data_IF_572017263240
#
_entry.id   IF_572017263240
#
_cell.length_a   1.000
_cell.length_b   1.000
_cell.length_c   1.000
_cell.angle_alpha   90.00
_cell.angle_beta   90.00
_cell.angle_gamma   90.00
#
_symmetry.space_group_name_H-M   'P 1'
#
loop_
_entity.id
_entity.type
_entity.pdbx_description
1 polymer ?
#
# COMPACT_ATOMS: atom_id res chain seq x y z
N UNK A 1 -3.64 15.60 -19.18
CA UNK A 1 -5.54 15.06 -18.97
C UNK A 1 -5.94 14.51 -19.75
N UNK A 2 -5.80 13.97 -21.40
CA UNK A 2 -6.67 13.13 -21.98
C UNK A 2 -6.08 11.91 -21.65
N UNK A 3 -5.25 11.29 -20.98
CA UNK A 3 -4.55 10.16 -20.82
C UNK A 3 -5.36 9.04 -19.91
N UNK A 4 -5.98 9.94 -18.71
CA UNK A 4 -6.40 9.21 -17.30
C UNK A 4 -8.02 9.33 -17.84
N UNK A 5 -8.25 10.02 -18.91
CA UNK A 5 -9.84 9.45 -19.56
C UNK A 5 -9.65 8.32 -20.57
N UNK A 6 -8.69 8.03 -20.44
CA UNK A 6 -8.39 6.80 -21.49
C UNK A 6 -8.82 5.83 -20.81
N UNK A 7 -7.82 5.45 -19.73
CA UNK A 7 -8.26 4.33 -18.82
C UNK A 7 -9.73 4.29 -18.04
N UNK A 8 -9.88 5.57 -17.61
CA UNK A 8 -11.76 5.32 -17.22
C UNK A 8 -12.47 4.88 -18.79
N UNK A 9 -12.35 5.32 -19.64
CA UNK A 9 -13.09 4.63 -21.36
C UNK A 9 -12.70 3.38 -21.80
N UNK A 10 -11.78 2.58 -21.24
CA UNK A 10 -10.97 1.41 -21.62
C UNK A 10 -10.19 1.30 -22.51
N UNK A 11 -9.46 2.15 -23.31
CA UNK A 11 -8.93 2.42 -24.11
C UNK A 11 -7.33 2.75 -24.04
N UNK A 12 -7.12 2.08 -22.92
CA UNK A 12 -5.71 1.87 -23.02
C UNK A 12 -4.82 1.47 -23.89
N UNK A 13 -3.79 2.05 -24.47
CA UNK A 13 -3.08 1.94 -25.31
C UNK A 13 -1.49 1.51 -24.39
N UNK A 14 -0.57 0.75 -25.32
CA UNK A 14 1.02 0.83 -24.44
C UNK A 14 1.36 2.31 -24.63
N UNK A 15 1.09 3.23 -25.12
CA UNK A 15 2.01 4.49 -25.61
C UNK A 15 1.18 5.41 -24.33
N UNK A 16 0.25 4.69 -23.36
CA UNK A 16 0.03 5.73 -22.35
C UNK A 16 1.00 5.86 -20.93
N UNK A 17 1.09 7.09 -20.86
CA UNK A 17 2.14 7.13 -19.49
C UNK A 17 1.42 7.28 -18.22
N UNK A 18 -0.40 7.14 -18.45
CA UNK A 18 -0.50 6.55 -16.81
C UNK A 18 -0.46 5.47 -16.43
N UNK A 19 -0.79 4.09 -17.60
CA UNK A 19 -0.07 3.17 -17.68
C UNK A 19 1.05 2.82 -17.20
N UNK A 20 2.09 3.15 -18.06
CA UNK A 20 3.68 3.62 -17.33
C UNK A 20 3.99 3.61 -16.23
N UNK A 21 3.66 4.79 -15.60
CA UNK A 21 3.54 5.32 -14.55
C UNK A 21 3.44 4.61 -13.31
N UNK A 22 2.22 4.15 -13.52
CA UNK A 22 1.59 2.79 -12.66
C UNK A 22 2.26 1.48 -12.62
N UNK A 23 2.84 1.29 -13.73
CA UNK A 23 3.45 0.12 -13.77
C UNK A 23 4.98 0.34 -12.94
N UNK A 24 5.87 1.66 -12.91
CA UNK A 24 6.80 1.53 -12.80
C UNK A 24 6.77 1.50 -11.17
N UNK A 25 5.71 2.29 -10.29
CA UNK A 25 5.22 2.26 -9.29
C UNK A 25 5.28 1.13 -8.65
N UNK A 26 4.73 0.29 -8.85
CA UNK A 26 4.63 -1.02 -8.76
C UNK A 26 5.50 -1.77 -8.56
N UNK A 27 6.35 -1.91 -9.77
CA UNK A 27 7.61 -2.44 -9.68
C UNK A 27 8.78 -1.52 -8.98
N UNK A 28 8.72 -0.49 -8.43
CA UNK A 28 9.87 0.10 -7.77
C UNK A 28 9.39 -0.21 -6.00
N UNK A 29 7.65 0.01 -6.16
CA UNK A 29 7.38 -0.58 -4.54
C UNK A 29 8.17 -2.03 -4.33
N UNK A 30 7.55 -3.47 -5.10
CA UNK A 30 8.33 -4.34 -5.44
C UNK A 30 10.25 -4.26 -5.06
N UNK A 31 10.66 -3.57 -5.85
CA UNK A 31 11.98 -3.49 -5.77
C UNK A 31 12.02 -2.95 -4.03
N UNK A 32 11.66 -2.07 -3.25
CA UNK A 32 12.23 -1.84 -2.33
C UNK A 32 11.38 -2.82 -1.01
N UNK A 33 10.50 -3.64 -1.37
CA UNK A 33 10.28 -5.06 -0.54
C UNK A 33 11.32 -6.01 -0.68
N UNK A 34 11.58 -6.36 -1.93
CA UNK A 34 12.47 -7.20 -1.80
C UNK A 34 13.89 -6.62 -1.68
N UNK A 35 14.39 -5.73 -1.67
CA UNK A 35 15.84 -5.34 -1.23
C UNK A 35 15.84 -4.99 0.55
N UNK A 36 14.45 -4.45 1.32
CA UNK A 36 14.45 -5.32 2.67
C UNK A 36 14.51 -5.87 2.98
N UNK A 37 13.49 -6.63 2.78
CA UNK A 37 13.30 -8.48 2.63
C UNK A 37 14.92 -9.20 2.94
N UNK A 38 15.71 -8.83 1.70
CA UNK A 38 16.88 -9.50 1.31
C UNK A 38 18.16 -8.66 2.53
N UNK A 39 18.13 -7.52 2.86
CA UNK A 39 19.06 -6.71 3.36
C UNK A 39 18.72 -6.84 5.52
N UNK A 40 17.62 -7.38 5.57
CA UNK A 40 16.94 -7.17 6.96
C UNK A 40 17.91 -8.51 8.25
N UNK A 41 18.23 -9.07 7.31
CA UNK A 41 19.10 -10.33 7.95
C UNK A 41 20.42 -9.56 8.18
N UNK A 42 21.20 -8.66 7.50
CA UNK A 42 22.19 -7.90 8.02
C UNK A 42 22.09 -7.10 9.04
N UNK A 43 20.93 -6.54 9.22
CA UNK A 43 20.71 -5.85 10.02
C UNK A 43 20.89 -6.96 12.16
N UNK A 44 21.21 -5.22 12.65
CA UNK A 44 21.69 -6.20 14.25
C UNK A 44 19.75 -5.84 14.93
N UNK A 45 18.83 -6.89 14.94
CA UNK A 45 17.80 -6.30 15.51
C UNK A 45 18.39 -6.02 17.33
N UNK A 46 17.96 -4.62 17.52
CA UNK A 46 17.79 -4.70 19.42
C UNK A 46 16.38 -4.69 20.03
N UNK A 47 15.69 -4.45 18.68
CA UNK A 47 14.10 -4.92 19.56
C UNK A 47 13.72 -6.16 19.32
N UNK A 48 13.06 -7.04 20.03
CA UNK A 48 12.77 -8.23 19.84
C UNK A 48 11.23 -7.88 19.22
N UNK A 49 10.73 -8.75 18.22
CA UNK A 49 9.73 -8.51 17.35
C UNK A 49 9.75 -7.58 16.09
N UNK A 50 10.38 -6.52 16.55
CA UNK A 50 10.56 -5.64 15.03
C UNK A 50 11.22 -5.81 14.15
N UNK A 51 11.83 -7.17 13.60
CA UNK A 51 12.37 -7.77 12.27
C UNK A 51 10.76 -8.29 12.06
N UNK A 52 10.00 -9.18 12.15
CA UNK A 52 9.26 -9.78 12.11
C UNK A 52 7.96 -8.92 11.84
N UNK A 53 7.40 -7.81 12.63
CA UNK A 53 6.90 -6.46 11.94
C UNK A 53 7.16 -6.32 10.76
N UNK A 54 8.81 -5.63 10.70
CA UNK A 54 8.87 -4.97 9.18
C UNK A 54 8.94 -5.80 8.33
N UNK A 55 9.30 -7.05 8.52
CA UNK A 55 9.03 -8.13 7.36
C UNK A 55 7.66 -7.79 7.23
N UNK A 56 6.34 -8.44 7.42
CA UNK A 56 5.13 -8.50 7.34
C UNK A 56 4.45 -7.04 6.96
N UNK A 57 5.17 -5.62 7.08
CA UNK A 57 4.82 -4.70 6.77
C UNK A 57 5.42 -4.68 5.37
N UNK A 58 6.26 -5.37 5.05
CA UNK A 58 7.07 -5.17 3.75
C UNK A 58 6.59 -6.45 2.72
N UNK A 59 6.02 -7.36 3.18
CA UNK A 59 5.00 -8.58 2.40
C UNK A 59 4.02 -7.61 1.91
N UNK A 60 3.27 -6.55 3.15
CA UNK A 60 2.02 -6.49 2.62
C UNK A 60 2.19 -5.44 1.67
N UNK A 61 3.24 -4.69 1.67
CA UNK A 61 3.27 -3.64 0.70
C UNK A 61 3.16 -4.26 -0.66
N UNK A 62 4.05 -5.94 -0.74
CA UNK A 62 4.76 -6.04 -1.71
C UNK A 62 3.32 -6.68 -2.54
N UNK A 63 2.50 -7.14 -1.69
CA UNK A 63 1.34 -7.80 -1.97
C UNK A 63 0.10 -7.24 -2.73
N UNK A 64 0.48 -5.86 -2.31
CA UNK A 64 -0.57 -4.59 -2.31
C UNK A 64 0.13 -4.20 -3.86
N UNK A 65 1.24 -4.05 -4.14
CA UNK A 65 1.75 -3.84 -5.78
C UNK A 65 1.30 -4.88 -6.90
N UNK A 66 1.31 -6.34 -6.18
CA UNK A 66 1.24 -7.01 -7.27
C UNK A 66 -0.07 -7.32 -7.61
N UNK A 67 -1.35 -6.68 -6.79
CA UNK A 67 -2.67 -7.23 -6.98
C UNK A 67 -2.79 -5.52 -7.60
N UNK A 68 -2.12 -4.56 -7.52
CA UNK A 68 -2.47 -3.76 -8.36
C UNK A 68 -2.04 -4.01 -9.63
N UNK A 69 -0.81 -4.90 -10.16
CA UNK A 69 -0.54 -5.36 -11.07
C UNK A 69 -1.58 -6.28 -11.78
N UNK A 70 -2.28 -6.96 -11.16
CA UNK A 70 -3.05 -8.17 -11.98
C UNK A 70 -4.22 -7.68 -12.24
N UNK A 71 -4.66 -6.75 -11.31
CA UNK A 71 -5.94 -6.12 -11.93
C UNK A 71 -6.07 -4.57 -12.67
N UNK A 72 -4.56 -4.51 -13.12
CA UNK A 72 -4.63 -3.29 -14.33
C UNK A 72 -3.91 -4.20 -15.13
N UNK A 73 -3.14 -5.21 -15.47
CA UNK A 73 -2.81 -5.82 -16.56
C UNK A 73 -2.80 -7.09 -17.06
N UNK A 74 -3.63 -8.18 -15.59
CA UNK A 74 -3.36 -9.15 -16.23
C UNK A 74 -2.17 -9.79 -15.85
N UNK A 75 -1.45 -10.31 -16.79
CA UNK A 75 0.23 -10.89 -16.64
C UNK A 75 1.11 -10.12 -16.08
N UNK A 76 1.77 -9.96 -15.27
CA UNK A 76 3.10 -9.45 -15.23
C UNK A 76 4.49 -10.49 -13.99
N UNK A 77 5.55 -10.10 -14.55
CA UNK A 77 6.45 -10.34 -13.95
C UNK A 77 6.36 -11.07 -12.97
N UNK A 78 6.94 -11.61 -12.15
CA UNK A 78 6.54 -12.09 -10.63
C UNK A 78 8.44 -12.06 -10.02
N UNK A 79 8.59 -10.87 -9.14
CA UNK A 79 9.98 -10.90 -8.82
C UNK A 79 9.81 -10.50 -7.51
N UNK A 80 10.52 -11.94 -6.56
CA UNK A 80 10.80 -11.75 -5.31
C UNK A 80 12.28 -11.66 -4.70
N UNK A 81 12.67 -11.41 -5.09
CA UNK A 81 14.35 -11.15 -4.93
C UNK A 81 15.08 -9.80 -5.88
N UNK A 82 16.17 -9.66 -5.53
CA UNK A 82 16.85 -8.31 -6.12
C UNK A 82 17.86 -9.22 -7.00
N UNK A 83 17.57 -9.03 -8.36
CA UNK A 83 18.42 -9.35 -9.30
C UNK A 83 19.69 -8.74 -9.70
N UNK A 84 20.91 -9.34 -9.68
CA UNK A 84 22.12 -8.71 -9.69
C UNK A 84 22.40 -7.43 -11.12
N UNK A 85 21.38 -7.92 -12.49
CA UNK A 85 22.15 -6.70 -13.32
C UNK A 85 20.46 -6.75 -13.85
N UNK A 86 19.88 -5.50 -14.29
CA UNK A 86 19.56 -4.94 -15.35
C UNK A 86 19.23 -6.16 -16.88
N UNK A 87 20.09 -6.93 -17.39
CA UNK A 87 19.82 -7.47 -18.00
C UNK A 87 18.80 -8.99 -17.70
N UNK A 88 19.12 -9.33 -16.65
CA UNK A 88 18.45 -10.33 -15.82
C UNK A 88 16.60 -9.74 -15.88
N UNK A 89 16.62 -8.36 -15.35
CA UNK A 89 14.71 -8.11 -15.72
C UNK A 89 14.40 -7.83 -16.53
N UNK A 90 15.20 -7.90 -17.81
CA UNK A 90 14.71 -7.57 -19.38
C UNK A 90 14.47 -9.22 -19.98
N UNK A 91 15.03 -9.94 -19.00
CA UNK A 91 14.90 -11.28 -19.70
C UNK A 91 13.55 -12.46 -18.63
N UNK A 92 13.05 -11.54 -17.96
CA UNK A 92 12.20 -12.07 -17.58
C UNK A 92 11.04 -12.44 -18.12
N UNK A 93 9.88 -13.64 -17.77
CA UNK A 93 9.32 -13.45 -18.87
C UNK A 93 7.66 -13.28 -18.24
N UNK A 94 6.57 -12.86 -18.29
CA UNK A 94 5.48 -12.46 -17.71
C UNK A 94 4.57 -14.09 -17.33
N UNK A 95 4.37 -13.84 -15.38
CA UNK A 95 3.12 -15.04 -15.09
C UNK A 95 2.47 -14.60 -15.47
N UNK A 96 1.11 -15.67 -14.98
CA UNK A 96 -0.35 -15.63 -15.27
C UNK A 96 -0.95 -15.22 -14.25
N UNK A 97 -1.91 -14.57 -14.24
CA UNK A 97 -2.80 -14.19 -12.97
C UNK A 97 -2.68 -14.81 -11.95
N UNK A 98 -2.82 -16.17 -12.39
CA UNK A 98 -3.10 -17.55 -10.85
C UNK A 98 -2.19 -17.24 -10.17
N UNK A 99 -0.94 -17.40 -10.69
CA UNK A 99 0.61 -17.20 -10.23
C UNK A 99 0.28 -16.17 -8.96
N UNK A 100 0.26 -14.83 -9.90
CA UNK A 100 0.13 -12.97 -9.53
C UNK A 100 -0.80 -13.37 -7.64
N UNK A 101 -1.71 -13.67 -8.43
CA UNK A 101 -2.60 -13.86 -7.22
C UNK A 101 -2.53 -15.61 -6.13
N UNK A 102 -1.86 -16.29 -6.05
CA UNK A 102 -0.59 -17.24 -5.20
C UNK A 102 -0.01 -16.29 -4.93
N UNK A 103 1.00 -15.28 -5.54
CA UNK A 103 1.81 -14.34 -4.62
C UNK A 103 1.14 -13.45 -4.27
N UNK A 104 0.37 -12.73 -3.91
CA UNK A 104 -0.41 -11.80 -3.21
C UNK A 104 -1.14 -12.41 -2.03
N UNK A 105 -1.48 -14.20 -2.26
CA UNK A 105 -2.23 -14.78 -1.10
C UNK A 105 -0.91 -14.49 -0.14
N UNK A 106 0.20 -15.50 -0.74
CA UNK A 106 1.12 -15.78 0.42
C UNK A 106 1.89 -14.31 0.79
N UNK A 107 1.96 -13.56 0.51
CA UNK A 107 2.44 -12.18 0.86
C UNK A 107 1.44 -11.46 2.13
N UNK A 108 0.26 -11.58 1.31
CA UNK A 108 -0.85 -11.05 2.85
C UNK A 108 -1.20 -11.89 4.02
N UNK A 109 -1.05 -13.07 3.62
CA UNK A 109 -1.46 -14.00 4.68
C UNK A 109 -0.17 -13.98 5.56
N UNK A 110 1.22 -14.01 5.65
CA UNK A 110 2.52 -13.93 5.93
C UNK A 110 2.34 -12.55 7.02
N UNK A 111 1.84 -11.29 6.14
CA UNK A 111 1.07 -9.93 6.82
C UNK A 111 0.54 -10.51 7.86
N UNK A 112 -0.70 -10.54 7.38
CA UNK A 112 -1.56 -10.84 8.84
C UNK A 112 -0.78 -11.80 9.86
N UNK A 113 0.33 -12.73 9.64
CA UNK A 113 0.66 -13.85 10.73
C UNK A 113 1.68 -12.70 11.19
N UNK A 114 2.28 -11.67 11.15
CA UNK A 114 3.42 -11.08 11.61
C UNK A 114 2.41 -9.70 11.78
N UNK A 115 1.96 -9.09 11.52
CA UNK A 115 1.24 -7.42 12.00
C UNK A 115 0.52 -7.66 13.17
N UNK A 116 0.96 -6.46 14.08
CA UNK A 116 0.25 -6.25 15.23
C UNK A 116 -1.18 -6.03 15.37
N UNK A 117 -1.79 -6.61 16.04
CA UNK A 117 -2.82 -5.64 16.16
C UNK A 117 -3.58 -4.05 16.25
N UNK A 118 -2.64 -3.55 16.85
CA UNK A 118 -2.60 -1.90 17.15
C UNK A 118 -1.52 -1.34 17.03
N UNK A 119 -1.18 -0.18 16.65
CA UNK A 119 0.00 0.40 16.56
C UNK A 119 -0.15 1.73 17.61
N UNK A 120 1.14 2.36 18.31
CA UNK A 120 1.08 3.36 19.10
C UNK A 120 0.45 4.70 18.39
N UNK A 121 0.25 5.69 19.20
CA UNK A 121 0.00 6.93 18.45
C UNK A 121 0.90 7.82 17.53
N UNK A 122 2.21 7.65 17.92
CA UNK A 122 3.02 8.05 17.23
C UNK A 122 3.08 7.17 16.03
N UNK A 123 3.06 6.44 15.65
CA UNK A 123 2.86 5.05 14.25
C UNK A 123 1.72 5.22 13.57
N UNK A 124 1.05 6.42 13.83
CA UNK A 124 -0.45 6.23 13.02
C UNK A 124 -0.08 6.28 11.56
N UNK A 125 -0.86 5.70 10.93
CA UNK A 125 -0.27 5.56 9.49
C UNK A 125 0.47 4.14 9.69
N UNK A 126 1.01 3.25 9.98
CA UNK A 126 1.15 2.07 9.90
C UNK A 126 0.29 0.84 9.72
N UNK A 127 0.61 0.02 9.22
CA UNK A 127 -0.44 -0.97 8.50
C UNK A 127 -0.69 -1.99 9.46
N UNK A 128 -2.27 -2.56 10.41
CA UNK A 128 -1.69 -3.29 11.29
C UNK A 128 -2.70 -4.43 10.78
N UNK A 129 -2.73 -5.73 11.41
CA UNK A 129 -3.21 -7.27 11.45
C UNK A 129 -4.69 -6.76 10.64
N UNK A 130 -5.75 -6.12 11.29
CA UNK A 130 -6.60 -5.74 10.68
C UNK A 130 -6.94 -5.04 9.27
N UNK A 131 -6.13 -4.47 8.76
CA UNK A 131 -5.83 -3.49 7.61
C UNK A 131 -5.40 -4.92 7.12
N UNK A 132 -4.72 -5.69 7.05
CA UNK A 132 -4.18 -7.01 5.88
C UNK A 132 -5.64 -7.63 5.72
N UNK A 133 -5.94 -8.16 6.75
CA UNK A 133 -7.24 -8.83 6.79
C UNK A 133 -8.26 -8.25 5.51
N UNK A 134 -8.49 -6.95 5.87
CA UNK A 134 -9.66 -5.66 5.34
C UNK A 134 -8.86 -5.76 3.50
N UNK A 135 -7.96 -5.76 3.71
CA UNK A 135 -7.25 -5.63 2.26
C UNK A 135 -7.54 -6.63 1.45
N UNK A 136 -7.12 -8.44 2.33
CA UNK A 136 -6.86 -9.48 1.17
C UNK A 136 -8.60 -10.02 1.44
N UNK A 137 -9.86 -9.31 2.15
CA UNK A 137 -10.92 -9.50 1.65
C UNK A 137 -11.48 -8.77 0.33
N UNK A 138 -11.27 -7.61 0.53
CA UNK A 138 -11.46 -6.71 -0.61
C UNK A 138 -10.71 -7.59 -1.88
N UNK A 139 -9.41 -7.95 -2.16
CA UNK A 139 -9.13 -8.48 -3.15
C UNK A 139 -9.38 -10.07 -3.53
N UNK A 140 -9.91 -10.63 -2.12
CA UNK A 140 -11.03 -12.08 -2.35
C UNK A 140 -12.31 -11.69 -2.99
N UNK A 141 -13.01 -10.26 -2.63
CA UNK A 141 -14.16 -9.74 -3.39
C UNK A 141 -13.70 -9.48 -5.07
N UNK A 142 -12.66 -8.97 -5.50
CA UNK A 142 -12.09 -9.03 -6.75
C UNK A 142 -12.26 -10.46 -7.63
N UNK A 143 -11.19 -10.67 -6.79
CA UNK A 143 -11.05 -12.19 -7.03
C UNK A 143 -12.23 -12.84 -7.21
N UNK A 144 -12.60 -13.30 -6.97
CA UNK A 144 -14.30 -14.18 -7.40
C UNK A 144 -15.42 -13.71 -8.32
N UNK A 145 -15.65 -12.22 -7.76
CA UNK A 145 -16.57 -11.37 -8.72
C UNK A 145 -15.83 -11.07 -10.17
N UNK A 146 -14.34 -10.86 -10.16
CA UNK A 146 -14.41 -10.77 -11.90
C UNK A 146 -12.89 -11.38 -12.51
N UNK A 147 -11.50 -11.56 -11.37
CA UNK A 147 -10.51 -12.34 -12.21
C UNK A 147 -10.82 -13.85 -12.59
N UNK A 148 -11.95 -14.53 -11.78
CA UNK A 148 -12.11 -15.86 -11.90
C UNK A 148 -12.93 -15.52 -13.29
N UNK A 149 -13.36 -15.25 -13.76
CA UNK A 149 -14.47 -15.22 -15.08
C UNK A 149 -13.64 -14.41 -16.33
N UNK A 150 -12.80 -13.16 -16.02
CA UNK A 150 -12.17 -12.29 -16.93
C UNK A 150 -10.79 -13.50 -17.53
N UNK A 151 -10.03 -13.39 -16.13
CA UNK A 151 -9.05 -14.06 -16.19
C UNK A 151 -8.61 -15.30 -16.01
N UNK A 152 -9.73 -15.98 -15.84
CA UNK A 152 -9.69 -17.79 -15.77
C UNK A 152 -8.94 -17.96 -14.70
N UNK A 153 -8.46 -17.46 -13.74
CA UNK A 153 -7.82 -17.91 -12.55
C UNK A 153 -8.78 -18.92 -11.71
N UNK A 154 -8.12 -19.65 -11.17
CA UNK A 154 -8.83 -20.67 -9.96
C UNK A 154 -8.94 -20.50 -8.71
N UNK A 155 -8.29 -21.27 -8.03
CA UNK A 155 -9.05 -20.80 -6.56
C UNK A 155 -7.75 -19.59 -6.29
N UNK A 156 -8.20 -18.80 -5.17
CA UNK A 156 -7.52 -17.88 -4.31
C UNK A 156 -6.66 -18.77 -3.03
N UNK A 157 -5.36 -18.85 -3.28
CA UNK A 157 -4.86 -19.70 -2.33
C UNK A 157 -3.17 -19.18 -2.25
N UNK A 158 -2.25 -19.45 -1.34
CA UNK A 158 -0.97 -19.61 -1.27
C UNK A 158 -0.59 -20.71 -1.83
N UNK A 159 -1.44 -22.02 -2.06
CA UNK A 159 -0.56 -23.10 -2.37
C UNK A 159 -0.67 -24.29 -0.87
N UNK A 160 -1.23 -23.44 -0.03
CA UNK A 160 -1.09 -24.17 1.00
C UNK A 160 -2.81 -23.73 1.93
N UNK A 161 -3.17 -22.50 1.85
CA UNK A 161 -4.34 -21.95 2.36
C UNK A 161 -4.95 -21.60 1.42
N UNK A 162 -6.55 -22.00 1.51
CA UNK A 162 -7.47 -21.98 0.30
C UNK A 162 -8.08 -20.79 1.67
N UNK A 163 -8.02 -18.99 0.13
CA UNK A 163 -8.77 -18.34 0.59
C UNK A 163 -10.24 -17.96 0.35
N UNK A 164 -11.49 -19.21 1.05
CA UNK A 164 -12.41 -19.18 0.68
C UNK A 164 -13.32 -17.87 1.18
N UNK A 165 -14.60 -18.14 1.18
CA UNK A 165 -15.71 -17.28 1.40
C UNK A 165 -15.87 -17.33 2.86
N UNK A 166 -15.60 -18.74 3.51
CA UNK A 166 -15.58 -19.23 5.42
C UNK A 166 -14.28 -18.35 6.06
N UNK A 167 -13.60 -18.90 5.07
CA UNK A 167 -12.05 -17.78 5.64
C UNK A 167 -12.10 -15.91 5.75
N UNK A 168 -12.76 -15.54 4.77
CA UNK A 168 -12.96 -14.21 4.65
C UNK A 168 -14.17 -13.56 5.37
N UNK A 169 -14.96 -14.23 5.83
CA UNK A 169 -15.99 -14.40 6.71
C UNK A 169 -15.72 -13.77 7.86
N UNK A 170 -14.86 -14.73 8.47
CA UNK A 170 -14.21 -15.05 9.74
C UNK A 170 -13.31 -14.10 9.95
N UNK A 171 -12.26 -13.36 9.04
CA UNK A 171 -11.56 -12.24 9.31
C UNK A 171 -12.25 -11.22 8.99
N UNK A 172 -13.21 -10.81 8.28
CA UNK A 172 -14.60 -10.11 8.45
C UNK A 172 -15.26 -9.76 9.84
N UNK A 173 -15.42 -10.35 10.45
CA UNK A 173 -16.42 -10.68 11.41
C UNK A 173 -15.23 -9.86 12.50
N UNK A 174 -14.10 -10.68 12.71
CA UNK A 174 -12.68 -10.83 13.78
C UNK A 174 -12.73 -9.30 13.62
N UNK A 175 -12.45 -8.04 12.64
CA UNK A 175 -12.16 -6.97 12.29
C UNK A 175 -13.87 -6.39 12.88
N UNK A 176 -14.96 -7.22 12.68
CA UNK A 176 -16.01 -5.89 13.00
C UNK A 176 -15.88 -6.26 14.57
N UNK A 177 -15.87 -7.07 15.17
CA UNK A 177 -15.79 -7.53 16.35
C UNK A 177 -14.81 -7.17 17.39
N UNK A 178 -13.69 -7.49 17.09
CA UNK A 178 -12.63 -7.32 17.92
C UNK A 178 -11.82 -6.12 17.58
N UNK A 179 -11.68 -5.38 16.74
CA UNK A 179 -10.91 -4.21 16.76
C UNK A 179 -11.36 -3.29 17.29
N UNK A 180 -10.34 -2.30 17.47
CA UNK A 180 -10.86 -1.12 17.78
C UNK A 180 -11.08 0.06 17.13
N UNK A 181 -11.31 -0.16 15.72
CA UNK A 181 -11.77 0.71 14.77
C UNK A 181 -13.84 0.61 14.53
N UNK A 182 -14.61 1.72 14.70
CA UNK A 182 -15.45 2.19 14.62
C UNK A 182 -15.97 3.06 13.37
N UNK A 183 -17.25 2.97 12.77
CA UNK A 183 -17.21 3.90 12.04
C UNK A 183 -17.47 5.47 12.50
N UNK A 184 -16.94 6.56 12.07
CA UNK A 184 -17.12 7.62 12.34
C UNK A 184 -18.57 8.21 12.55
N UNK A 185 -18.81 8.73 13.71
CA UNK A 185 -20.91 9.02 13.70
C UNK A 185 -20.69 10.41 12.65
N UNK A 186 -20.24 11.05 11.72
CA UNK A 186 -20.05 12.17 10.41
C UNK A 186 -19.16 11.14 9.79
N UNK A 187 -19.70 11.08 8.60
CA UNK A 187 -18.99 10.59 7.38
C UNK A 187 -18.03 11.88 6.87
N UNK A 188 -18.54 13.15 7.12
CA UNK A 188 -17.70 14.12 6.58
C UNK A 188 -16.39 13.99 7.60
N UNK A 189 -16.31 13.78 8.09
CA UNK A 189 -14.86 13.74 9.37
C UNK A 189 -13.76 13.04 8.63
N UNK A 190 -14.44 11.90 7.92
CA UNK A 190 -13.03 11.24 6.99
C UNK A 190 -12.26 11.93 6.40
N UNK A 191 -12.91 13.31 5.87
CA UNK A 191 -12.36 13.88 4.76
C UNK A 191 -11.95 15.18 5.51
N UNK A 192 -12.44 15.56 6.67
CA UNK A 192 -11.81 16.89 6.92
C UNK A 192 -10.92 16.57 8.58
N UNK A 193 -11.39 15.47 8.73
CA UNK A 193 -9.99 14.91 10.23
C UNK A 193 -9.09 15.14 9.88
N UNK A 194 -8.35 15.52 11.03
CA UNK A 194 -6.91 16.01 10.81
C UNK A 194 -6.52 16.90 9.49
N UNK A 195 -7.11 17.52 8.56
CA UNK A 195 -5.98 18.20 7.23
C UNK A 195 -5.58 19.31 8.49
N UNK A 196 -6.54 20.44 9.55
CA UNK A 196 -5.57 20.93 10.46
C UNK A 196 -4.19 20.72 11.15
N UNK A 197 -4.64 19.67 11.41
CA UNK A 197 -3.21 19.20 12.45
C UNK A 197 -2.14 18.51 11.49
N UNK A 198 -2.42 17.86 10.77
CA UNK A 198 -1.87 17.05 9.22
C UNK A 198 -0.92 18.64 9.09
N UNK A 199 -1.50 19.65 8.45
CA UNK A 199 -0.96 20.65 7.76
C UNK A 199 -0.32 21.31 8.81
N UNK A 200 -0.88 21.70 10.36
CA UNK A 200 -0.16 22.68 10.54
C UNK A 200 1.19 21.68 11.39
N UNK A 201 1.36 20.25 11.15
CA UNK A 201 2.60 19.79 11.48
C UNK A 201 3.82 20.10 10.20
N UNK A 202 2.83 19.46 9.13
CA UNK A 202 3.39 19.81 7.75
C UNK A 202 4.38 21.30 7.76
N UNK A 203 3.99 22.28 8.11
CA UNK A 203 4.31 23.55 8.11
C UNK A 203 5.50 23.88 9.42
N UNK A 204 4.88 23.06 10.74
CA UNK A 204 6.32 23.28 11.16
C UNK A 204 7.27 22.17 10.98
N UNK A 205 7.23 21.63 9.91
CA UNK A 205 9.13 21.11 9.88
C UNK A 205 9.44 21.56 8.91
N UNK A 206 8.92 22.80 8.11
CA UNK A 206 9.75 23.25 7.25
C UNK A 206 10.07 24.65 7.28
N UNK A 207 9.71 25.42 8.89
CA UNK A 207 10.07 26.31 8.95
C UNK A 207 10.45 26.61 10.44
N UNK A 208 11.86 26.71 10.79
CA UNK A 208 12.27 27.01 12.36
C UNK A 208 12.47 28.42 12.10
N UNK A 209 11.29 29.43 12.05
CA UNK A 209 11.02 30.37 12.74
C UNK A 209 10.47 31.12 13.97
N UNK A 210 11.36 31.76 15.11
CA UNK A 210 11.23 32.38 16.12
C UNK A 210 10.06 33.24 15.59
N UNK A 211 9.17 33.07 16.22
CA UNK A 211 7.77 34.46 17.46
C UNK A 211 7.51 35.19 16.29
N UNK A 212 6.06 34.94 16.13
CA UNK A 212 5.18 36.02 15.38
C UNK A 212 4.32 36.49 16.35
N UNK A 213 4.46 37.56 16.28
CA UNK A 213 3.57 38.74 17.22
C UNK A 213 2.70 39.77 16.68
N UNK A 214 1.46 39.13 16.66
CA UNK A 214 0.28 39.40 16.20
C UNK A 214 0.08 40.73 16.63
N UNK A 215 0.08 42.41 15.88
CA UNK A 215 -0.59 43.37 15.90
C UNK A 215 -1.56 43.58 14.91
N UNK A 216 -3.18 44.08 15.90
CA UNK A 216 -3.68 44.75 15.42
C UNK A 216 -4.45 44.51 14.14
N UNK A 217 -6.04 44.46 14.22
CA UNK A 217 -7.22 44.44 13.44
C UNK A 217 -6.90 45.36 11.79
N UNK A 218 -7.44 44.23 11.28
CA UNK A 218 -7.59 45.59 9.51
C UNK A 218 -6.07 45.28 8.34
N UNK A 219 -6.00 44.41 7.35
CA UNK A 219 -5.19 44.19 6.42
C UNK A 219 -4.19 43.56 6.32
N UNK A 220 -3.93 42.10 6.16
CA UNK A 220 -2.70 41.63 5.98
C UNK A 220 -1.85 42.06 4.98
N UNK A 221 -1.22 43.20 4.73
CA UNK A 221 -0.03 43.39 3.93
C UNK A 221 1.16 42.26 3.73
N UNK A 222 1.27 41.26 3.50
CA UNK A 222 2.59 40.36 3.46
C UNK A 222 3.88 41.00 2.79
N UNK A 223 4.63 42.06 3.35
CA UNK A 223 5.64 42.56 2.99
C UNK A 223 6.94 40.86 2.93
N UNK A 224 7.11 40.45 2.11
CA UNK A 224 8.39 39.50 1.59
C UNK A 224 9.69 40.60 1.37
N UNK A 225 10.23 40.89 2.65
CA UNK A 225 11.69 41.38 2.16
C UNK A 225 12.65 40.32 2.44
N UNK A 226 12.81 39.41 1.09
CA UNK A 226 14.43 38.99 1.19
C UNK A 226 15.63 39.39 1.16
N UNK A 227 16.25 39.37 2.38
CA UNK A 227 17.82 39.91 2.73
C UNK A 227 18.71 38.40 2.38
N UNK A 228 20.02 38.67 1.43
CA UNK A 228 20.48 37.71 1.41
C UNK A 228 21.86 37.26 2.43
N UNK A 229 22.11 35.83 3.22
CA UNK A 229 22.63 35.85 4.57
C UNK A 229 23.58 34.08 3.83
#
# INVERSE_FOLDING_TARGET
MEQWYEIEAGKMTAENNSAFDLWNRCYSGIYRANLYLQKQEEINWETEGLKERFEAEARFLRGYFYWDLVRHYGWAPIITEVLPSVEDYKSLTQNTPDELYTQVATDLLAAINGLPNTVADSEKGRVTKYAAQALLARIYLYHEGFAKVVLNTGNFTDGTTVIDKAYVQGALENIITTSPHRLLDNYADVLHGNLKTLMSQFWNFNIQLKTIQVIGEAGVLMVISLQPG
#
